data_IF_751455110947
#
_entry.id   IF_751455110947
#
_cell.length_a   1.000
_cell.length_b   1.000
_cell.length_c   1.000
_cell.angle_alpha   90.00
_cell.angle_beta   90.00
_cell.angle_gamma   90.00
#
_symmetry.space_group_name_H-M   'P 1'
#
loop_
_entity.id
_entity.type
_entity.pdbx_description
1 polymer ?
#
# COMPACT_ATOMS: atom_id res chain seq x y z
N UNK A 1 -19.04 -3.39 -3.13
CA UNK A 1 -19.97 -2.07 -3.08
C UNK A 1 -19.79 -2.00 -1.19
N UNK A 2 -18.76 -1.68 -0.97
CA UNK A 2 -19.17 -1.37 0.63
C UNK A 2 -18.11 0.14 1.23
N UNK A 3 -18.90 1.20 0.68
CA UNK A 3 -18.36 2.43 1.40
C UNK A 3 -18.25 2.71 2.73
N UNK A 4 -17.19 1.98 3.26
CA UNK A 4 -16.84 2.23 5.03
C UNK A 4 -16.28 3.36 4.98
N UNK A 5 -17.39 4.81 4.73
CA UNK A 5 -17.71 4.85 6.20
C UNK A 5 -16.84 6.59 6.85
N UNK A 6 -16.89 7.46 5.84
CA UNK A 6 -16.17 9.04 6.56
C UNK A 6 -17.55 9.17 7.60
N UNK A 7 -17.01 8.84 8.99
CA UNK A 7 -17.40 9.37 9.67
C UNK A 7 -16.78 10.14 10.90
N UNK A 8 -16.96 11.24 10.77
CA UNK A 8 -16.14 11.88 11.90
C UNK A 8 -16.74 12.16 13.98
N UNK A 9 -17.23 10.98 14.05
CA UNK A 9 -17.98 11.09 15.09
C UNK A 9 -17.07 10.20 16.35
N UNK A 10 -16.51 9.27 16.08
CA UNK A 10 -16.10 8.17 16.55
C UNK A 10 -14.59 8.19 17.36
N UNK A 11 -13.97 9.74 17.25
CA UNK A 11 -12.50 10.21 17.97
C UNK A 11 -12.64 9.64 19.48
N UNK A 12 -13.65 9.80 20.03
CA UNK A 12 -13.60 8.96 21.57
C UNK A 12 -12.91 7.70 22.18
N UNK A 13 -13.23 6.70 21.17
CA UNK A 13 -12.78 5.03 20.92
C UNK A 13 -11.27 4.88 20.22
N UNK A 14 -11.44 5.76 19.01
CA UNK A 14 -9.92 5.39 18.25
C UNK A 14 -8.67 5.31 18.76
N UNK A 15 -8.39 6.55 19.88
CA UNK A 15 -7.39 6.84 20.80
C UNK A 15 -6.01 5.70 21.21
N UNK A 16 -6.61 4.24 21.39
CA UNK A 16 -5.52 3.27 21.85
C UNK A 16 -5.03 2.99 20.33
N UNK A 17 -5.81 2.85 19.54
CA UNK A 17 -5.14 2.34 17.79
C UNK A 17 -3.77 3.06 17.81
N UNK A 18 -4.44 4.14 18.05
CA UNK A 18 -3.46 5.66 16.99
C UNK A 18 -2.21 5.66 18.14
N UNK A 19 -2.61 5.74 19.51
CA UNK A 19 -1.17 5.09 20.44
C UNK A 19 -0.34 4.17 20.05
N UNK A 20 -1.27 2.81 20.43
CA UNK A 20 -0.03 1.74 19.79
C UNK A 20 0.54 1.78 18.63
N UNK A 21 0.35 2.19 17.53
CA UNK A 21 0.73 2.20 16.28
C UNK A 21 1.85 3.38 15.77
N UNK A 22 1.53 4.14 17.09
CA UNK A 22 2.54 5.38 17.09
C UNK A 22 3.97 5.23 17.95
N UNK A 23 3.54 4.31 18.65
CA UNK A 23 4.39 3.40 19.78
C UNK A 23 5.29 2.71 18.68
N UNK A 24 4.41 1.93 17.97
CA UNK A 24 5.01 0.95 17.49
C UNK A 24 6.07 1.60 16.13
N UNK A 25 5.73 2.50 15.71
CA UNK A 25 6.54 3.49 14.30
C UNK A 25 7.49 3.70 15.07
N UNK A 26 7.16 4.80 16.04
CA UNK A 26 8.53 5.22 16.98
C UNK A 26 9.53 4.22 17.14
N UNK A 27 8.99 3.20 18.03
CA UNK A 27 9.81 1.82 18.08
C UNK A 27 11.03 1.51 16.58
N UNK A 28 9.91 1.11 15.80
CA UNK A 28 10.63 0.77 14.36
C UNK A 28 11.66 1.86 13.64
N UNK A 29 11.01 3.20 14.10
CA UNK A 29 12.07 4.08 13.40
C UNK A 29 13.24 3.85 14.35
N UNK A 30 13.18 4.39 15.85
CA UNK A 30 14.41 3.52 16.54
C UNK A 30 15.25 2.84 16.32
N UNK A 31 14.63 1.68 16.36
CA UNK A 31 15.44 0.19 15.42
C UNK A 31 16.29 0.57 14.47
N UNK A 32 15.35 1.03 13.43
CA UNK A 32 16.58 1.23 11.87
C UNK A 32 17.31 2.19 11.88
N UNK A 33 17.27 3.12 12.65
CA UNK A 33 18.67 4.33 13.19
C UNK A 33 19.55 3.22 13.69
N UNK A 34 19.90 2.72 14.19
CA UNK A 34 21.10 1.13 14.90
C UNK A 34 21.26 0.61 13.50
N UNK A 35 20.93 0.32 12.38
CA UNK A 35 21.27 -0.50 11.20
C UNK A 35 20.78 0.29 9.72
N UNK A 36 21.54 0.83 9.16
CA UNK A 36 21.24 1.13 7.64
C UNK A 36 20.78 0.18 6.70
N UNK A 37 20.92 -0.92 7.40
CA UNK A 37 20.79 -2.33 6.48
C UNK A 37 18.73 -2.90 6.39
N UNK A 38 18.29 -2.25 7.62
CA UNK A 38 16.59 -2.58 7.53
C UNK A 38 16.05 -1.26 7.42
N UNK A 39 15.56 -1.27 6.00
CA UNK A 39 14.47 -0.83 5.92
C UNK A 39 13.23 -0.01 6.80
N UNK A 40 12.92 0.72 7.07
CA UNK A 40 12.07 1.05 8.16
C UNK A 40 10.58 0.41 7.88
N UNK A 41 10.29 0.43 7.00
CA UNK A 41 9.07 -0.48 6.01
C UNK A 41 8.63 -2.18 6.29
N UNK A 42 10.38 -2.45 6.16
CA UNK A 42 10.05 -3.96 6.43
C UNK A 42 10.13 -4.09 7.80
N UNK A 43 10.65 -3.50 8.48
CA UNK A 43 10.76 -3.33 9.89
C UNK A 43 9.48 -2.97 10.96
N UNK A 44 8.78 -2.32 10.41
CA UNK A 44 7.65 -1.72 10.61
C UNK A 44 6.74 -2.92 10.06
N UNK A 45 6.73 -3.05 9.32
CA UNK A 45 5.63 -4.95 8.34
C UNK A 45 6.16 -5.57 9.81
N UNK A 46 7.15 -6.11 9.85
CA UNK A 46 7.69 -7.74 10.66
C UNK A 46 6.84 -7.52 12.42
N UNK A 47 6.95 -6.10 12.46
CA UNK A 47 6.74 -5.63 13.94
C UNK A 47 4.77 -5.63 13.69
N UNK A 48 4.27 -5.11 12.55
CA UNK A 48 3.04 -5.06 12.39
C UNK A 48 2.32 -6.56 12.82
N UNK A 49 3.08 -7.54 12.19
CA UNK A 49 2.57 -9.05 12.04
C UNK A 49 2.87 -9.47 13.32
N UNK A 50 3.95 -9.38 14.06
CA UNK A 50 4.47 -10.04 15.43
C UNK A 50 3.12 -9.60 16.36
N UNK A 51 2.71 -8.17 16.55
CA UNK A 51 1.57 -7.38 17.55
C UNK A 51 0.25 -8.25 16.70
N UNK A 52 0.29 -8.35 15.36
CA UNK A 52 -1.49 -9.14 14.99
C UNK A 52 -1.15 -10.85 15.68
N UNK A 53 -0.09 -11.06 15.52
CA UNK A 53 -0.19 -12.49 16.64
C UNK A 53 -0.18 -12.43 17.86
N UNK A 54 0.28 -11.60 18.91
CA UNK A 54 0.33 -11.45 20.26
C UNK A 54 -1.19 -11.29 20.73
N UNK A 55 -1.44 -9.50 19.89
CA UNK A 55 -2.97 -9.09 20.71
C UNK A 55 -4.16 -9.65 20.06
N UNK A 56 -3.95 -10.61 19.24
CA UNK A 56 -4.59 -11.38 18.29
C UNK A 56 -5.70 -10.26 17.42
N UNK A 57 -6.98 -10.54 16.81
CA UNK A 57 -7.59 -10.08 15.82
C UNK A 57 -8.60 -9.27 16.93
N UNK A 58 -8.34 -8.13 17.93
CA UNK A 58 -9.53 -7.13 18.75
C UNK A 58 -10.02 -6.53 17.40
N UNK A 59 -11.31 -6.48 17.37
CA UNK A 59 -12.27 -5.53 16.46
C UNK A 59 -11.71 -3.79 16.98
N UNK A 60 -10.96 -3.46 17.90
CA UNK A 60 -10.49 -2.28 18.62
C UNK A 60 -9.95 -1.94 17.86
N UNK A 61 -8.95 -2.52 17.43
CA UNK A 61 -7.53 -1.84 16.99
C UNK A 61 -7.86 -1.92 15.41
N UNK A 62 -8.65 -2.50 14.43
CA UNK A 62 -8.58 -2.37 12.92
C UNK A 62 -8.86 -0.75 12.61
N UNK A 63 -10.11 -0.22 13.24
CA UNK A 63 -10.75 1.12 13.00
C UNK A 63 -8.95 2.16 13.49
N UNK A 64 -8.11 1.59 14.23
CA UNK A 64 -7.43 2.46 14.15
C UNK A 64 -6.42 3.02 12.78
N UNK A 65 -5.96 1.53 12.16
CA UNK A 65 -4.80 0.90 11.59
C UNK A 65 -5.63 1.33 10.01
N UNK A 66 -6.97 1.21 9.25
CA UNK A 66 -7.10 1.58 8.25
C UNK A 66 -7.62 3.12 8.54
N UNK A 67 -7.31 3.78 9.33
CA UNK A 67 -7.96 5.19 9.30
C UNK A 67 -6.58 6.04 9.10
N UNK A 68 -5.32 5.44 9.89
CA UNK A 68 -4.07 6.56 9.87
C UNK A 68 -3.66 5.63 7.92
N UNK A 69 -3.99 4.29 7.32
CA UNK A 69 -3.67 4.11 6.09
C UNK A 69 -4.30 5.42 5.09
N UNK A 70 -5.56 5.35 5.43
CA UNK A 70 -6.32 6.23 4.45
C UNK A 70 -5.70 7.84 4.55
N UNK A 71 -5.78 8.07 5.41
CA UNK A 71 -5.60 9.81 5.68
C UNK A 71 -4.04 10.30 5.73
N UNK A 72 -3.43 8.80 6.20
CA UNK A 72 -1.79 9.65 5.98
C UNK A 72 -1.00 9.11 4.51
N UNK A 73 -1.71 8.02 4.24
CA UNK A 73 -1.06 8.38 2.43
C UNK A 73 -2.02 9.32 1.83
N UNK A 74 -3.34 9.97 1.98
CA UNK A 74 -3.73 10.51 1.33
C UNK A 74 -2.78 11.85 1.44
N UNK A 75 -2.25 12.51 2.54
CA UNK A 75 -1.71 13.46 2.98
C UNK A 75 -0.41 13.58 2.22
N UNK A 76 0.27 12.31 2.20
CA UNK A 76 1.15 12.11 1.90
C UNK A 76 0.99 12.16 0.40
N UNK A 77 0.15 11.59 -0.90
CA UNK A 77 -0.14 11.88 -1.71
C UNK A 77 -0.14 13.37 -2.30
N UNK A 78 -0.93 14.09 -1.56
CA UNK A 78 -1.07 15.55 -1.62
C UNK A 78 -0.06 16.11 -1.69
N UNK A 79 0.69 15.91 -0.48
CA UNK A 79 2.29 16.82 -0.18
C UNK A 79 2.62 16.26 -1.45
N UNK A 80 2.85 15.04 -2.10
CA UNK A 80 3.99 14.66 -2.58
C UNK A 80 3.69 15.66 -4.20
N UNK A 81 2.49 15.52 -4.46
CA UNK A 81 2.03 16.33 -6.03
C UNK A 81 2.34 17.82 -5.38
N UNK A 82 2.50 18.65 -4.24
CA UNK A 82 2.77 19.72 -4.12
C UNK A 82 4.57 19.88 -4.46
N UNK A 83 5.45 19.16 -4.11
CA UNK A 83 6.69 18.63 -4.16
C UNK A 83 7.06 18.27 -5.66
N UNK A 84 6.26 18.26 -6.43
CA UNK A 84 6.20 17.90 -8.03
C UNK A 84 6.35 19.04 -8.35
N UNK A 85 7.36 19.41 -9.54
CA UNK A 85 7.82 20.34 -10.27
C UNK A 85 6.90 20.49 -11.94
N UNK A 86 5.69 20.61 -11.44
CA UNK A 86 4.94 20.99 -12.72
C UNK A 86 5.71 21.76 -14.05
N UNK A 87 7.14 22.65 -13.95
CA UNK A 87 7.42 23.31 -14.84
C UNK A 87 8.37 22.67 -15.50
N UNK A 88 9.18 21.48 -14.80
CA UNK A 88 10.21 20.51 -15.42
C UNK A 88 9.12 19.44 -15.99
N UNK A 89 8.14 19.37 -15.81
CA UNK A 89 7.27 18.34 -16.44
C UNK A 89 6.74 19.15 -18.02
N UNK A 90 6.58 20.48 -17.83
CA UNK A 90 5.93 21.09 -19.00
C UNK A 90 6.55 21.23 -19.78
N UNK A 91 8.12 21.93 -19.21
CA UNK A 91 9.21 22.16 -20.28
C UNK A 91 10.17 20.66 -21.10
N UNK A 92 9.94 19.08 -20.38
CA UNK A 92 10.23 18.05 -20.99
C UNK A 92 8.72 17.70 -22.08
N UNK A 93 8.07 18.19 -21.90
CA UNK A 93 6.63 18.63 -22.80
C UNK A 93 6.11 17.20 -22.92
N UNK A 94 5.49 16.31 -24.12
CA UNK A 94 4.44 15.31 -24.23
C UNK A 94 5.27 13.69 -24.45
N UNK A 95 6.73 13.77 -23.81
CA UNK A 95 7.96 12.82 -24.29
C UNK A 95 7.83 11.97 -22.47
N UNK A 96 7.30 12.77 -22.00
CA UNK A 96 7.15 12.17 -20.32
C UNK A 96 6.30 11.55 -20.15
N UNK A 97 4.82 12.16 -20.21
CA UNK A 97 3.54 11.23 -19.95
C UNK A 97 3.49 9.85 -21.37
N UNK A 98 4.01 9.97 -22.56
CA UNK A 98 4.18 8.58 -23.35
C UNK A 98 5.11 7.60 -22.50
N UNK A 99 5.86 8.17 -21.57
CA UNK A 99 7.37 7.20 -21.21
C UNK A 99 6.81 6.40 -20.06
N UNK A 100 5.96 7.47 -19.54
CA UNK A 100 4.96 6.71 -17.88
C UNK A 100 4.39 5.94 -18.54
N UNK A 101 3.52 6.08 -19.25
CA UNK A 101 2.19 5.40 -20.03
C UNK A 101 3.26 3.85 -20.75
N UNK A 102 3.85 4.19 -21.54
CA UNK A 102 4.80 2.68 -21.77
C UNK A 102 5.24 1.88 -20.77
N UNK A 103 6.13 3.00 -19.78
CA UNK A 103 6.77 1.84 -19.29
C UNK A 103 5.74 0.96 -18.18
N UNK A 104 4.69 1.80 -17.56
CA UNK A 104 3.91 1.74 -17.02
C UNK A 104 2.79 0.11 -17.61
N UNK A 105 2.40 0.05 -19.03
CA UNK A 105 1.63 -0.49 -19.98
C UNK A 105 2.67 -1.93 -19.93
N UNK A 106 4.03 -1.67 -20.22
CA UNK A 106 5.33 -2.83 -20.25
C UNK A 106 5.24 -3.56 -19.06
N UNK A 107 5.74 -2.90 -17.80
CA UNK A 107 5.50 -3.75 -16.61
C UNK A 107 4.09 -5.11 -16.03
N UNK A 108 2.85 -3.98 -16.75
CA UNK A 108 1.86 -4.56 -16.80
C UNK A 108 1.65 -6.05 -17.60
N UNK A 109 2.09 -5.51 -18.79
CA UNK A 109 1.52 -6.88 -19.44
C UNK A 109 3.16 -7.87 -19.39
N UNK A 110 4.12 -7.58 -18.79
CA UNK A 110 5.20 -8.57 -18.24
C UNK A 110 4.70 -9.23 -17.43
N UNK A 111 4.45 -8.53 -16.13
CA UNK A 111 3.78 -9.31 -15.22
C UNK A 111 2.83 -10.20 -14.99
N UNK A 112 1.26 -9.94 -16.12
CA UNK A 112 0.75 -10.37 -16.52
C UNK A 112 1.05 -11.62 -16.93
N UNK A 113 2.29 -11.53 -17.84
CA UNK A 113 2.33 -12.89 -18.90
C UNK A 113 3.39 -13.58 -18.28
N UNK A 114 3.93 -13.16 -17.05
CA UNK A 114 5.01 -13.59 -15.83
C UNK A 114 3.73 -14.63 -15.28
N UNK A 115 2.35 -14.29 -14.51
CA UNK A 115 1.56 -14.26 -13.92
C UNK A 115 1.29 -15.43 -14.91
N UNK A 116 0.40 -15.62 -15.90
CA UNK A 116 0.20 -16.48 -16.67
C UNK A 116 1.08 -17.84 -16.53
N UNK A 117 2.60 -17.70 -17.03
CA UNK A 117 3.24 -18.74 -16.90
C UNK A 117 3.28 -19.86 -15.56
N UNK A 118 2.93 -19.10 -14.55
CA UNK A 118 3.19 -19.48 -13.65
C UNK A 118 2.05 -20.14 -13.14
N UNK A 119 0.89 -20.23 -13.88
CA UNK A 119 -0.72 -20.83 -13.65
C UNK A 119 -1.10 -20.10 -12.86
N UNK A 120 -0.56 -18.66 -12.03
CA UNK A 120 -0.95 -17.95 -10.66
C UNK A 120 -2.94 -18.30 -11.70
N UNK A 121 -3.52 -17.88 -10.63
CA UNK A 121 -4.86 -17.81 -10.45
C UNK A 121 -5.15 -15.88 -11.14
N UNK A 122 -6.29 -15.98 -12.42
CA UNK A 122 -6.32 -14.69 -13.76
C UNK A 122 -6.50 -13.49 -12.31
N UNK A 123 -7.48 -13.77 -11.57
CA UNK A 123 -7.17 -12.32 -10.32
C UNK A 123 -6.22 -11.97 -9.13
N UNK A 124 -5.40 -13.04 -9.50
CA UNK A 124 -4.08 -12.73 -8.36
C UNK A 124 -3.31 -12.18 -9.17
N UNK A 125 -2.72 -12.90 -10.77
CA UNK A 125 -2.05 -12.32 -11.17
C UNK A 125 -2.66 -10.85 -12.21
N UNK A 126 -3.70 -10.52 -12.08
CA UNK A 126 -4.63 -8.53 -12.29
C UNK A 126 -3.99 -8.23 -11.54
N UNK A 127 -4.07 -8.25 -9.86
CA UNK A 127 -3.81 -7.43 -8.98
C UNK A 127 -2.25 -7.66 -8.99
N UNK A 128 -1.64 -8.53 -8.95
CA UNK A 128 -0.33 -8.04 -9.17
C UNK A 128 0.36 -7.34 -10.03
N UNK A 129 0.03 -7.66 -11.18
CA UNK A 129 -0.04 -6.69 -12.20
C UNK A 129 -0.43 -4.98 -12.12
N UNK A 130 -1.07 -4.90 -11.79
CA UNK A 130 -2.02 -3.64 -11.06
C UNK A 130 -1.11 -2.86 -9.79
N UNK A 131 -0.50 -4.31 -9.19
CA UNK A 131 0.41 -3.24 -8.01
C UNK A 131 1.33 -2.91 -8.27
N UNK A 132 2.27 -3.97 -8.86
CA UNK A 132 3.39 -3.86 -9.37
C UNK A 132 3.55 -2.32 -10.42
N UNK A 133 2.73 -1.96 -11.51
CA UNK A 133 2.82 -1.32 -12.02
C UNK A 133 2.88 -0.12 -11.65
N UNK A 134 1.32 0.36 -10.75
CA UNK A 134 1.39 1.74 -10.65
C UNK A 134 1.82 1.92 -9.20
N UNK A 135 1.40 1.79 -7.98
CA UNK A 135 2.13 2.17 -6.69
C UNK A 135 1.72 1.10 -5.58
N UNK A 136 1.69 -0.18 -6.16
CA UNK A 136 1.50 -1.29 -5.17
C UNK A 136 0.33 -1.62 -4.47
N UNK A 137 0.45 -1.59 -3.08
CA UNK A 137 -0.66 -1.75 -2.09
C UNK A 137 -1.60 -1.24 -2.15
N UNK A 138 -1.66 0.49 -2.76
CA UNK A 138 -2.94 1.42 -3.06
C UNK A 138 -3.42 0.79 -4.06
N UNK A 139 -2.94 0.33 -5.22
CA UNK A 139 -3.35 0.56 -6.42
C UNK A 139 -4.26 -1.43 -6.35
N UNK A 140 -3.92 -1.87 -5.87
CA UNK A 140 -4.57 -3.37 -5.23
C UNK A 140 -5.72 -2.92 -4.31
N UNK A 141 -5.84 -2.20 -3.68
CA UNK A 141 -6.84 -1.94 -3.02
C UNK A 141 -8.06 -1.52 -3.55
N UNK A 142 -7.50 -0.35 -4.62
CA UNK A 142 -8.88 0.61 -5.54
C UNK A 142 -9.01 -0.56 -6.54
N UNK A 143 -8.32 -1.49 -7.41
CA UNK A 143 -8.59 -2.66 -8.26
C UNK A 143 -9.26 -3.96 -7.76
N UNK A 144 -9.12 -4.29 -6.60
CA UNK A 144 -9.87 -5.39 -6.05
C UNK A 144 -11.51 -5.57 -6.30
N UNK A 145 -12.23 -4.59 -6.12
CA UNK A 145 -13.67 -4.25 -6.46
C UNK A 145 -13.65 -4.22 -7.84
N UNK A 146 -13.15 -3.83 -8.86
CA UNK A 146 -12.96 -3.78 -10.02
C UNK A 146 -12.63 -5.22 -10.82
N UNK A 147 -11.95 -6.34 -10.37
CA UNK A 147 -11.40 -7.11 -10.87
C UNK A 147 -12.34 -8.79 -10.14
N UNK A 148 -13.55 -8.24 -9.26
CA UNK A 148 -13.81 -9.50 -7.93
C UNK A 148 -12.90 -10.04 -7.58
N UNK A 149 -11.82 -10.12 -6.70
CA UNK A 149 -10.77 -10.04 -6.25
C UNK A 149 -11.24 -10.71 -4.56
N UNK A 150 -10.89 -12.39 -4.89
CA UNK A 150 -10.92 -12.68 -3.20
C UNK A 150 -10.00 -11.87 -2.46
N UNK A 151 -10.41 -12.34 -1.22
CA UNK A 151 -9.64 -11.58 0.17
C UNK A 151 -8.46 -12.36 0.15
N UNK A 152 -8.31 -13.76 -0.19
CA UNK A 152 -7.39 -14.53 -0.44
C UNK A 152 -6.27 -14.02 -1.43
N UNK A 153 -6.92 -13.76 -2.87
CA UNK A 153 -5.45 -13.17 -3.91
C UNK A 153 -5.40 -12.07 -3.37
N UNK A 154 -6.11 -11.11 -2.60
CA UNK A 154 -5.46 -9.60 -2.15
C UNK A 154 -4.67 -10.05 -0.98
N UNK A 155 -5.10 -10.81 -0.33
CA UNK A 155 -3.68 -10.81 0.77
C UNK A 155 -2.59 -11.55 0.46
N UNK A 156 -2.63 -12.76 -0.39
CA UNK A 156 -1.17 -13.12 -1.11
C UNK A 156 -0.63 -12.18 -1.94
N UNK A 157 -1.37 -10.97 -2.83
CA UNK A 157 -1.00 -10.21 -3.56
C UNK A 157 -0.18 -8.85 -2.97
N UNK A 158 -0.59 -8.77 -1.87
CA UNK A 158 -0.13 -7.76 -0.81
C UNK A 158 1.07 -8.42 -0.21
N UNK A 159 1.27 -9.35 0.03
CA UNK A 159 2.64 -10.22 0.72
C UNK A 159 3.30 -10.20 -0.01
N UNK A 160 3.56 -10.54 -1.41
CA UNK A 160 4.63 -10.41 -2.27
C UNK A 160 4.96 -9.26 -2.84
N UNK A 161 4.13 -8.06 -2.99
CA UNK A 161 4.30 -6.68 -3.51
C UNK A 161 5.64 -5.90 -1.86
N UNK A 162 4.67 -6.64 -1.45
CA UNK A 162 5.52 -6.18 0.41
C UNK A 162 6.71 -6.40 0.70
N UNK A 163 6.92 -8.01 -0.10
CA UNK A 163 8.13 -8.46 -0.07
C UNK A 163 9.03 -8.17 -0.97
N UNK A 164 8.83 -8.64 -2.12
CA UNK A 164 9.83 -7.52 -3.31
C UNK A 164 9.78 -6.27 -3.48
N UNK A 165 9.63 -5.22 -2.83
CA UNK A 165 9.87 -3.80 -2.39
C UNK A 165 10.84 -3.62 -1.25
#
# INVERSE_FOLDING_TARGET
>A
MAAQTFSVQQISSKLPGVLIISALGYLAYSISNFSPLLDALVVGLVLGILLRFTIGNQEVLNPGITFLQTVFIQIGLVLYGIKLNFTRIFQMGWLIPILIVAVQATIFLVTLWVGKRFKIAEKTALLLAVGTSICGASAIAVATPAVEGESKDVSISLVVITLLG
#
